data_IF_932313073611
#
_entry.id   IF_932313073611
#
_cell.length_a   1.000
_cell.length_b   1.000
_cell.length_c   1.000
_cell.angle_alpha   90.00
_cell.angle_beta   90.00
_cell.angle_gamma   90.00
#
_symmetry.space_group_name_H-M   'P 1'
#
loop_
_entity.id
_entity.type
_entity.pdbx_description
1 polymer ?
#
# COMPACT_ATOMS: atom_id res chain seq x y z
N UNK A 1 28.83 28.94 -29.50
CA UNK A 1 27.33 27.56 -29.63
C UNK A 1 26.90 27.58 -28.42
N UNK A 2 25.84 27.65 -28.19
CA UNK A 2 25.00 27.71 -26.55
C UNK A 2 24.42 26.30 -27.07
N UNK A 3 24.36 25.42 -26.08
CA UNK A 3 23.50 24.30 -26.18
C UNK A 3 21.91 24.37 -25.09
N UNK A 4 21.05 24.52 -25.66
CA UNK A 4 20.12 24.88 -24.92
C UNK A 4 19.81 23.31 -24.29
N UNK A 5 19.69 23.20 -23.26
CA UNK A 5 19.31 21.62 -22.31
C UNK A 5 17.89 21.87 -22.26
N UNK A 6 17.16 20.94 -23.12
CA UNK A 6 15.81 20.07 -23.11
C UNK A 6 15.95 19.74 -21.53
N UNK A 7 14.68 20.08 -21.19
CA UNK A 7 14.49 19.07 -20.27
C UNK A 7 12.66 18.87 -20.09
N UNK A 8 13.35 17.28 -20.63
CA UNK A 8 12.11 16.47 -20.38
C UNK A 8 11.24 17.10 -19.03
N UNK A 9 10.42 17.35 -18.96
CA UNK A 9 9.46 17.03 -18.03
C UNK A 9 8.98 15.72 -17.98
N UNK A 10 9.26 14.33 -17.13
CA UNK A 10 8.58 13.54 -17.31
C UNK A 10 7.16 13.66 -16.25
N UNK A 11 6.30 13.66 -16.66
CA UNK A 11 5.09 13.56 -16.07
C UNK A 11 4.94 12.36 -15.62
N UNK A 12 5.20 12.32 -14.13
CA UNK A 12 5.29 11.20 -12.88
C UNK A 12 3.52 10.59 -12.56
N UNK A 13 3.46 9.80 -13.43
CA UNK A 13 2.28 9.10 -13.67
C UNK A 13 2.08 8.42 -12.14
N UNK A 14 1.11 8.77 -11.50
CA UNK A 14 0.35 8.15 -10.32
C UNK A 14 0.51 6.62 -10.77
N UNK A 15 1.82 5.62 -9.99
CA UNK A 15 1.60 4.44 -9.85
C UNK A 15 0.57 3.81 -9.10
N UNK A 16 0.29 2.44 -9.88
CA UNK A 16 -1.27 1.51 -9.00
C UNK A 16 -0.45 1.22 -7.85
N UNK A 17 -1.74 1.68 -6.76
CA UNK A 17 -1.34 1.79 -5.65
C UNK A 17 -1.72 0.02 -5.17
N UNK A 18 -0.70 -0.64 -4.66
CA UNK A 18 -0.48 -2.07 -4.03
C UNK A 18 -0.86 -2.44 -2.63
N UNK A 19 -1.72 -2.96 -2.60
CA UNK A 19 -2.37 -3.38 -1.15
C UNK A 19 -2.21 -4.96 -0.92
N UNK A 20 -1.57 -4.99 0.65
CA UNK A 20 -1.41 -6.48 0.75
C UNK A 20 -2.24 -6.56 2.10
N UNK A 21 -3.26 -7.52 2.12
CA UNK A 21 -4.27 -8.04 3.21
C UNK A 21 -3.57 -8.76 3.98
N UNK A 22 -3.32 -8.93 4.98
CA UNK A 22 -2.62 -9.91 5.93
C UNK A 22 -3.49 -11.42 6.21
N UNK A 23 -5.17 -11.23 5.88
CA UNK A 23 -6.24 -12.39 5.62
C UNK A 23 -6.67 -12.70 4.26
N UNK A 24 -7.35 -13.57 3.97
CA UNK A 24 -8.27 -13.58 2.79
C UNK A 24 -9.64 -12.55 3.42
N UNK A 25 -10.07 -12.71 2.04
CA UNK A 25 -10.99 -11.57 2.21
C UNK A 25 -12.55 -12.50 2.78
N UNK A 26 -13.09 -11.52 4.15
CA UNK A 26 -14.15 -12.58 5.06
C UNK A 26 -15.09 -10.99 5.40
N UNK A 27 -15.92 -11.30 5.98
CA UNK A 27 -16.95 -10.48 6.50
C UNK A 27 -16.29 -9.76 7.21
N UNK A 28 -15.14 -9.78 8.16
CA UNK A 28 -14.87 -9.01 9.39
C UNK A 28 -14.03 -8.12 8.33
N UNK A 29 -13.25 -8.55 6.91
CA UNK A 29 -12.27 -7.12 6.71
C UNK A 29 -13.73 -6.52 5.36
N UNK A 30 -15.06 -6.97 5.31
CA UNK A 30 -16.30 -6.16 4.09
C UNK A 30 -15.67 -4.83 3.92
N UNK A 31 -15.36 -4.29 5.32
CA UNK A 31 -15.46 -2.71 5.69
C UNK A 31 -14.27 -2.27 4.65
N UNK A 32 -13.36 -2.90 4.50
CA UNK A 32 -12.09 -2.73 3.72
C UNK A 32 -12.08 -2.24 2.63
N UNK A 33 -12.84 -3.30 1.73
CA UNK A 33 -13.29 -3.62 -0.07
C UNK A 33 -14.80 -2.68 0.01
N UNK A 34 -14.95 -2.34 1.09
CA UNK A 34 -16.47 -1.25 0.03
C UNK A 34 -15.60 0.31 0.40
N UNK A 35 -14.83 0.37 1.19
CA UNK A 35 -13.84 1.58 1.19
C UNK A 35 -12.97 1.65 -0.15
N UNK A 36 -12.33 0.81 -0.36
CA UNK A 36 -11.95 0.31 -1.80
C UNK A 36 -12.53 0.95 -2.77
N UNK A 37 -14.04 0.53 -2.67
CA UNK A 37 -14.99 0.44 -4.01
C UNK A 37 -14.85 1.96 -4.17
N UNK A 38 -15.39 3.16 -2.83
CA UNK A 38 -15.40 4.41 -2.41
C UNK A 38 -14.05 5.09 -3.25
N UNK A 39 -13.07 4.36 -3.07
CA UNK A 39 -12.07 4.92 -3.51
C UNK A 39 -12.07 4.88 -4.74
N UNK A 40 -11.69 3.26 -5.98
CA UNK A 40 -11.71 3.80 -7.24
C UNK A 40 -12.76 4.40 -7.83
N UNK A 41 -13.95 4.63 -7.09
CA UNK A 41 -14.83 5.68 -7.72
C UNK A 41 -14.80 7.09 -7.58
N UNK A 42 -13.20 7.70 -6.90
CA UNK A 42 -12.90 8.87 -6.39
C UNK A 42 -11.69 8.67 -7.52
N UNK A 43 -11.29 7.64 -8.47
CA UNK A 43 -10.35 7.58 -9.26
C UNK A 43 -8.83 7.59 -8.52
N UNK A 44 -8.76 6.53 -7.85
CA UNK A 44 -7.92 5.52 -6.92
C UNK A 44 -7.70 4.45 -8.17
N UNK A 45 -6.34 4.57 -8.49
CA UNK A 45 -6.17 3.06 -9.14
C UNK A 45 -5.28 2.07 -7.77
N UNK A 46 -5.79 0.96 -7.76
CA UNK A 46 -5.17 0.00 -6.93
C UNK A 46 -5.33 -1.13 -7.46
N UNK A 47 -3.97 -2.59 -7.05
CA UNK A 47 -4.47 -3.80 -7.10
C UNK A 47 -4.30 -4.31 -5.43
N UNK A 48 -4.39 -5.19 -5.36
CA UNK A 48 -4.60 -5.80 -3.85
C UNK A 48 -4.00 -7.73 -3.93
N UNK A 49 -3.36 -7.92 -2.85
CA UNK A 49 -3.01 -9.37 -2.96
C UNK A 49 -3.47 -9.98 -1.64
N UNK A 50 -4.28 -10.57 -1.50
CA UNK A 50 -4.66 -11.87 -0.39
C UNK A 50 -3.62 -12.64 -0.05
N UNK A 51 -2.40 -12.56 1.05
CA UNK A 51 -1.03 -12.91 1.61
C UNK A 51 -1.90 -14.03 2.64
N UNK A 52 -0.72 -15.34 2.64
CA UNK A 52 -1.49 -16.52 3.49
C UNK A 52 -0.99 -16.11 5.00
N UNK A 53 -0.74 -15.02 5.50
CA UNK A 53 -0.52 -14.68 7.07
C UNK A 53 0.08 -13.33 6.60
N UNK A 54 -0.02 -13.02 8.23
CA UNK A 54 0.27 -11.59 8.25
C UNK A 54 1.53 -10.79 8.26
N UNK A 55 2.60 -11.87 8.84
CA UNK A 55 3.99 -12.01 8.37
C UNK A 55 4.57 -11.38 7.00
N UNK A 56 3.91 -12.28 5.92
CA UNK A 56 4.36 -12.53 4.29
C UNK A 56 3.61 -11.14 4.15
N UNK A 57 2.54 -10.80 4.90
CA UNK A 57 1.85 -9.48 4.31
C UNK A 57 3.00 -8.21 4.84
N UNK A 58 3.13 -8.30 5.85
CA UNK A 58 4.23 -7.24 6.22
C UNK A 58 5.77 -7.54 5.64
N UNK A 59 5.97 -8.03 5.60
CA UNK A 59 7.69 -8.55 4.27
C UNK A 59 7.46 -8.17 3.54
N UNK A 60 6.69 -7.96 2.52
CA UNK A 60 6.27 -7.41 1.02
C UNK A 60 5.99 -5.91 1.12
N UNK A 61 5.52 -5.12 2.41
CA UNK A 61 5.46 -3.69 2.43
C UNK A 61 7.04 -3.59 3.00
N UNK A 62 7.45 -4.22 3.95
CA UNK A 62 9.02 -3.70 4.07
C UNK A 62 10.07 -4.05 2.71
N UNK A 63 9.68 -4.56 2.08
CA UNK A 63 10.47 -4.96 1.04
C UNK A 63 10.04 -4.03 0.03
N UNK A 64 9.37 -2.83 -0.27
CA UNK A 64 8.57 -2.34 -0.78
C UNK A 64 7.78 -2.81 -2.28
N UNK A 65 7.71 -4.12 -2.50
CA UNK A 65 7.03 -5.05 -3.01
C UNK A 65 5.11 -4.31 -2.97
N UNK A 66 4.62 -4.07 -1.92
CA UNK A 66 3.57 -3.62 -1.41
C UNK A 66 3.69 -1.82 -0.67
N UNK A 67 2.40 -1.41 -1.03
CA UNK A 67 2.80 0.27 -0.61
C UNK A 67 1.97 -0.03 0.72
N UNK A 68 1.01 -0.33 0.90
CA UNK A 68 -0.11 -0.30 2.10
C UNK A 68 -0.76 -1.59 2.56
N UNK A 69 -0.56 -2.03 3.68
CA UNK A 69 -1.16 -2.86 4.56
C UNK A 69 -2.17 -2.77 5.52
N UNK A 70 -3.06 -3.88 5.29
CA UNK A 70 -4.23 -4.17 6.49
C UNK A 70 -3.62 -5.16 7.34
N UNK A 71 -3.37 -4.97 8.71
CA UNK A 71 -3.62 -5.81 9.80
C UNK A 71 -2.84 -4.57 11.23
N UNK A 72 -2.56 -5.34 12.02
CA UNK A 72 -2.26 -5.31 13.39
C UNK A 72 -0.07 -4.96 13.39
N UNK A 73 0.36 -4.38 12.68
CA UNK A 73 1.83 -3.98 12.31
C UNK A 73 3.11 -3.55 13.81
N UNK A 74 1.84 -3.96 14.94
CA UNK A 74 3.11 -3.44 15.81
C UNK A 74 4.42 -4.20 16.23
N UNK A 75 4.19 -5.25 16.59
CA UNK A 75 5.13 -6.29 16.59
C UNK A 75 6.39 -6.25 15.73
N UNK A 76 6.37 -6.03 14.34
CA UNK A 76 7.02 -5.39 13.74
C UNK A 76 8.03 -4.07 13.69
N UNK A 77 7.07 -2.99 13.90
CA UNK A 77 7.47 -1.83 13.93
C UNK A 77 8.41 -1.81 14.95
N UNK A 78 8.14 -2.56 16.31
CA UNK A 78 8.79 -2.59 17.77
C UNK A 78 10.52 -3.25 17.23
N UNK A 79 10.69 -4.05 16.47
CA UNK A 79 11.18 -4.89 15.86
C UNK A 79 12.39 -4.27 15.00
N UNK A 80 12.11 -3.90 14.22
CA UNK A 80 12.58 -3.45 12.63
C UNK A 80 12.37 -1.53 13.25
N UNK A 81 13.84 -1.63 12.50
CA UNK A 81 14.08 0.05 11.78
C UNK A 81 13.23 0.78 10.10
N UNK A 82 12.60 -0.43 10.08
CA UNK A 82 12.36 0.27 8.58
C UNK A 82 11.22 1.10 8.64
N UNK A 83 11.19 1.91 7.73
CA UNK A 83 10.41 3.49 8.13
C UNK A 83 8.87 3.23 7.19
N UNK A 84 8.35 2.66 8.30
CA UNK A 84 6.83 2.11 8.51
C UNK A 84 5.83 3.05 9.18
N UNK A 85 4.86 2.87 8.94
CA UNK A 85 3.97 4.24 9.92
C UNK A 85 2.00 3.52 9.79
N UNK A 86 2.22 3.76 10.72
CA UNK A 86 0.50 3.60 10.66
C UNK A 86 -0.40 4.47 10.60
N UNK A 87 -1.16 4.68 9.45
CA UNK A 87 -1.67 6.20 8.71
C UNK A 87 -3.01 5.90 9.36
N UNK A 88 -3.93 5.04 9.92
CA UNK A 88 -5.09 4.90 10.11
C UNK A 88 -5.56 3.90 11.11
N UNK A 89 -6.19 3.84 12.02
CA UNK A 89 -6.58 2.86 13.49
C UNK A 89 -8.28 3.31 13.47
N UNK A 90 -8.78 2.03 13.57
CA UNK A 90 -9.83 1.30 13.82
C UNK A 90 -9.97 1.50 15.11
N UNK A 91 -11.17 2.37 15.80
CA UNK A 91 -11.15 2.51 17.57
C UNK A 91 -12.07 1.67 17.64
#
# INVERSE_FOLDING_TARGET
MVGTLFVAATSAQAEKLRIALAEPPSDEVAHIFVALDRAKKMGLEFEWTAFADEELAIQAILSGQMDIGFGTPYSVMQRSKAPVRIIFQMS
#
